data_IF_428535182317
#
_entry.id   IF_428535182317
#
_cell.length_a   1.000
_cell.length_b   1.000
_cell.length_c   1.000
_cell.angle_alpha   90.00
_cell.angle_beta   90.00
_cell.angle_gamma   90.00
#
_symmetry.space_group_name_H-M   'P 1'
#
loop_
_entity.id
_entity.type
_entity.pdbx_description
1 polymer ?
#
# COMPACT_ATOMS: atom_id res chain seq x y z
N UNK A 1 -11.31 -24.03 -4.15
CA UNK A 1 -10.36 -24.71 -4.68
C UNK A 1 -9.30 -23.73 -4.73
N UNK A 2 -9.28 -23.09 -5.59
CA UNK A 2 -7.80 -21.69 -5.73
C UNK A 2 -7.60 -21.21 -4.51
N UNK A 3 -8.95 -20.49 -4.11
CA UNK A 3 -8.91 -19.59 -3.24
C UNK A 3 -8.58 -20.21 -1.93
N UNK A 4 -8.98 -21.51 -1.63
CA UNK A 4 -8.95 -22.81 -0.31
C UNK A 4 -7.34 -22.55 -0.35
N UNK A 5 -6.99 -22.89 -1.08
CA UNK A 5 -5.86 -23.51 -1.61
C UNK A 5 -4.81 -22.12 -1.07
N UNK A 6 -4.87 -20.93 -1.43
CA UNK A 6 -4.20 -19.62 -0.99
C UNK A 6 -4.04 -19.19 0.36
N UNK A 7 -5.66 -19.44 0.72
CA UNK A 7 -5.93 -18.64 1.84
C UNK A 7 -5.04 -20.10 3.11
N UNK A 8 -5.43 -21.54 2.62
CA UNK A 8 -4.52 -22.12 3.80
C UNK A 8 -2.52 -22.06 3.77
N UNK A 9 -2.31 -21.18 2.22
CA UNK A 9 -0.79 -21.18 2.62
C UNK A 9 -1.43 -19.85 3.08
N UNK A 10 -1.59 -19.00 3.22
CA UNK A 10 -1.56 -17.66 3.90
C UNK A 10 -1.39 -17.74 5.55
N UNK A 11 -2.64 -18.90 6.04
CA UNK A 11 -2.59 -19.19 7.09
C UNK A 11 -1.27 -19.92 7.99
N UNK A 12 -0.37 -20.86 7.04
CA UNK A 12 0.35 -21.36 7.44
C UNK A 12 1.78 -20.70 7.54
N UNK A 13 1.69 -19.74 6.74
CA UNK A 13 3.10 -18.23 6.88
C UNK A 13 2.61 -17.58 7.33
N UNK A 14 1.26 -17.12 8.21
CA UNK A 14 0.88 -16.35 9.37
C UNK A 14 1.12 -16.91 10.34
N UNK A 15 1.35 -17.96 10.88
CA UNK A 15 1.16 -19.05 11.77
C UNK A 15 0.47 -19.08 13.22
N UNK A 16 -0.46 -18.60 13.28
CA UNK A 16 -1.66 -18.62 13.80
C UNK A 16 -2.81 -18.35 12.72
N UNK A 17 -3.72 -18.71 13.88
CA UNK A 17 -5.65 -18.83 13.34
C UNK A 17 -5.63 -17.49 13.16
N UNK A 18 -6.72 -17.56 12.43
CA UNK A 18 -7.57 -16.07 11.86
C UNK A 18 -8.75 -15.80 13.08
N UNK A 19 -8.61 -14.56 13.77
CA UNK A 19 -9.56 -14.31 14.52
C UNK A 19 -10.89 -13.56 13.29
N UNK A 20 -11.81 -14.16 13.53
CA UNK A 20 -13.19 -13.71 12.83
C UNK A 20 -12.99 -12.77 11.47
N UNK A 21 -12.44 -11.22 12.22
CA UNK A 21 -12.18 -10.03 11.57
C UNK A 21 -11.13 -10.53 10.17
N UNK A 22 -9.74 -10.85 10.78
CA UNK A 22 -9.09 -11.80 9.70
C UNK A 22 -9.60 -12.62 8.53
N UNK A 23 -10.19 -13.51 9.22
CA UNK A 23 -11.07 -14.24 8.03
C UNK A 23 -11.51 -13.34 7.61
N UNK A 24 -12.58 -12.68 7.85
CA UNK A 24 -13.37 -11.47 6.72
C UNK A 24 -12.38 -10.54 5.93
N UNK A 25 -11.78 -10.32 6.71
CA UNK A 25 -10.64 -9.55 5.67
C UNK A 25 -9.84 -10.45 4.59
N UNK A 26 -9.34 -11.52 5.17
CA UNK A 26 -9.17 -12.40 3.63
C UNK A 26 -9.95 -12.67 2.51
N UNK A 27 -10.50 -13.16 3.03
CA UNK A 27 -12.20 -13.36 2.29
C UNK A 27 -12.33 -11.91 0.64
N UNK A 28 -12.60 -11.31 1.65
CA UNK A 28 -12.72 -10.04 1.06
C UNK A 28 -11.40 -9.32 0.22
N UNK A 29 -9.98 -9.99 0.71
CA UNK A 29 -8.88 -9.59 0.15
C UNK A 29 -8.85 -10.28 -1.45
N UNK A 30 -9.37 -12.17 -1.44
CA UNK A 30 -9.56 -13.02 -2.31
C UNK A 30 -10.56 -12.64 -3.23
N UNK A 31 -11.53 -11.97 -3.10
CA UNK A 31 -12.48 -11.13 -3.68
C UNK A 31 -11.98 -10.01 -4.39
N UNK A 32 -10.71 -9.18 -4.05
CA UNK A 32 -10.63 -8.46 -4.63
C UNK A 32 -9.55 -8.25 -5.55
N UNK A 33 -8.21 -9.76 -5.27
CA UNK A 33 -7.45 -10.44 -6.12
C UNK A 33 -7.77 -11.19 -7.49
N UNK A 34 -9.43 -11.34 -7.41
CA UNK A 34 -10.31 -12.41 -8.88
C UNK A 34 -10.77 -10.86 -9.11
N UNK A 35 -10.99 -9.86 -8.89
CA UNK A 35 -11.80 -8.51 -9.15
C UNK A 35 -10.60 -8.19 -10.70
N UNK A 36 -11.99 -7.90 -11.82
CA UNK A 36 -11.38 -7.69 -12.84
C UNK A 36 -11.73 -5.77 -13.34
N UNK A 37 -11.88 -5.60 -12.41
CA UNK A 37 -12.38 -3.53 -12.53
C UNK A 37 -10.83 -3.75 -12.64
N UNK A 38 -10.16 -2.17 -13.75
CA UNK A 38 -9.03 -1.80 -14.12
C UNK A 38 -8.30 -1.12 -12.56
N UNK A 39 -8.91 -0.36 -11.97
CA UNK A 39 -8.46 0.29 -10.95
C UNK A 39 -9.05 0.06 -9.75
N UNK A 40 -8.81 -1.50 -9.26
CA UNK A 40 -9.97 -1.77 -8.12
C UNK A 40 -8.13 -1.45 -7.13
N UNK A 41 -9.00 -1.01 -5.78
CA UNK A 41 -8.27 -0.62 -4.34
C UNK A 41 -8.83 -1.67 -3.40
N UNK A 42 -8.20 -2.41 -2.78
CA UNK A 42 -8.47 -3.04 -1.44
C UNK A 42 -7.93 -1.90 -0.19
N UNK A 43 -8.56 -1.46 0.66
CA UNK A 43 -8.46 -0.98 2.09
C UNK A 43 -8.53 -1.92 3.19
N UNK A 44 -7.73 -2.16 3.98
CA UNK A 44 -7.40 -3.38 4.79
C UNK A 44 -7.57 -2.05 5.79
N UNK A 45 -8.64 -1.86 6.78
CA UNK A 45 -8.10 -1.17 7.93
C UNK A 45 -8.61 -1.64 9.52
N UNK A 46 -7.73 -1.38 10.62
CA UNK A 46 -7.99 -1.67 12.03
C UNK A 46 -7.12 -1.19 12.97
N UNK A 47 -7.28 -1.57 14.15
CA UNK A 47 -6.36 -1.00 15.16
C UNK A 47 -5.39 -1.07 15.34
N UNK A 48 -4.47 -0.48 15.81
CA UNK A 48 -2.92 -1.10 16.52
C UNK A 48 -3.03 -2.22 16.98
N UNK A 49 -1.80 -3.34 17.02
CA UNK A 49 -1.58 -4.35 17.73
C UNK A 49 -2.34 -5.91 16.92
N UNK A 50 -3.77 -5.50 16.00
CA UNK A 50 -4.82 -6.58 15.24
C UNK A 50 -3.81 -7.29 14.22
N UNK A 51 -2.59 -7.33 14.52
CA UNK A 51 -1.89 -8.02 13.28
C UNK A 51 -1.76 -7.81 11.84
N UNK A 52 -2.48 -6.93 11.41
CA UNK A 52 -2.99 -6.23 9.87
C UNK A 52 -1.08 -6.31 9.11
N UNK A 53 -0.15 -5.82 9.86
CA UNK A 53 1.67 -6.13 8.95
C UNK A 53 1.83 -7.65 8.89
N UNK A 54 1.64 -8.32 9.99
CA UNK A 54 1.96 -9.57 10.08
C UNK A 54 0.88 -10.93 9.04
N UNK A 55 -0.16 -10.21 8.80
CA UNK A 55 -0.93 -11.03 8.09
C UNK A 55 -1.09 -10.47 6.66
N UNK A 56 -0.32 -9.09 6.43
CA UNK A 56 -0.13 -8.34 4.91
C UNK A 56 1.14 -9.33 4.60
N UNK A 57 2.17 -9.95 5.23
CA UNK A 57 3.52 -10.43 5.15
C UNK A 57 3.31 -11.33 4.95
N UNK A 58 2.60 -12.10 5.69
CA UNK A 58 2.04 -13.46 5.24
C UNK A 58 0.94 -13.58 3.62
N UNK A 59 0.24 -12.78 3.11
CA UNK A 59 -0.52 -12.90 2.17
C UNK A 59 0.99 -12.26 1.06
N UNK A 60 1.63 -11.29 1.09
CA UNK A 60 2.67 -11.01 0.58
C UNK A 60 3.88 -11.92 -0.26
N UNK A 61 4.49 -12.87 0.86
CA UNK A 61 4.61 -13.99 0.94
C UNK A 61 4.17 -15.72 0.14
N UNK A 62 2.71 -15.03 0.06
CA UNK A 62 2.05 -16.36 -0.72
C UNK A 62 1.96 -15.71 -2.12
N UNK A 63 1.79 -14.42 -2.11
CA UNK A 63 1.42 -14.04 -3.71
C UNK A 63 2.67 -13.98 -4.53
N UNK A 64 4.24 -13.78 -3.67
CA UNK A 64 5.45 -14.09 -4.55
C UNK A 64 5.80 -15.66 -4.66
N UNK A 65 5.11 -16.27 -3.79
CA UNK A 65 4.69 -18.13 -4.33
C UNK A 65 4.51 -18.45 -5.41
N UNK A 66 3.50 -17.58 -5.69
CA UNK A 66 2.86 -17.54 -6.68
C UNK A 66 3.13 -17.18 -7.75
N UNK A 67 4.18 -16.27 -7.98
CA UNK A 67 5.26 -15.34 -8.86
C UNK A 67 4.52 -14.14 -9.77
N UNK A 68 3.67 -13.91 -8.66
CA UNK A 68 2.65 -12.51 -8.48
C UNK A 68 3.77 -11.41 -8.14
N UNK A 69 3.83 -10.42 -8.31
CA UNK A 69 4.89 -9.15 -8.76
C UNK A 69 4.05 -8.41 -7.35
N UNK A 70 4.98 -8.35 -6.51
CA UNK A 70 4.95 -6.98 -5.36
C UNK A 70 5.57 -5.76 -5.79
N UNK A 71 4.98 -4.41 -4.94
CA UNK A 71 5.78 -3.85 -4.62
C UNK A 71 5.49 -2.84 -3.19
N UNK A 72 6.45 -3.28 -2.35
CA UNK A 72 5.69 -2.50 -0.49
C UNK A 72 6.75 -1.06 -0.41
N UNK A 73 4.97 -0.62 -0.24
CA UNK A 73 5.42 1.13 0.25
C UNK A 73 5.27 1.30 2.12
N UNK A 74 5.73 2.26 2.18
CA UNK A 74 5.20 3.21 3.51
C UNK A 74 5.35 4.33 3.18
N UNK A 75 4.63 5.36 4.23
CA UNK A 75 5.13 6.82 3.77
C UNK A 75 5.84 7.32 4.75
N UNK A 76 6.83 6.50 5.34
CA UNK A 76 8.31 7.23 6.32
C UNK A 76 9.27 5.58 5.97
N UNK A 77 10.33 6.58 5.95
CA UNK A 77 11.74 5.12 6.44
C UNK A 77 11.22 4.50 7.45
N UNK A 78 11.19 4.66 8.69
CA UNK A 78 10.32 3.73 9.86
C UNK A 78 10.03 2.77 9.21
N UNK A 79 8.61 3.40 9.32
CA UNK A 79 7.86 2.24 8.79
C UNK A 79 8.43 1.29 7.26
N UNK A 80 8.34 1.66 6.45
CA UNK A 80 9.11 0.73 5.60
C UNK A 80 10.46 -0.18 5.88
N UNK A 81 11.17 0.19 6.61
CA UNK A 81 11.74 -0.56 7.92
C UNK A 81 11.18 -1.86 8.04
N UNK A 82 10.10 -1.05 8.88
CA UNK A 82 9.26 -2.43 9.85
C UNK A 82 9.02 -3.04 8.63
N UNK A 83 8.06 -2.63 7.71
CA UNK A 83 7.46 -3.26 6.49
C UNK A 83 8.44 -4.53 6.36
N UNK A 84 9.44 -4.04 5.23
CA UNK A 84 10.28 -5.04 5.37
C UNK A 84 10.88 -6.09 6.38
N UNK A 85 11.27 -5.50 7.58
CA UNK A 85 11.36 -6.60 8.56
C UNK A 85 10.19 -7.92 8.54
N UNK A 86 8.96 -7.27 8.25
CA UNK A 86 7.89 -8.37 8.62
C UNK A 86 7.88 -9.24 7.09
N UNK A 87 7.72 -8.30 6.23
CA UNK A 87 7.76 -9.32 4.88
C UNK A 87 8.88 -10.61 4.51
N UNK A 88 10.03 -9.58 5.21
CA UNK A 88 11.46 -10.15 4.16
C UNK A 88 11.51 -9.82 2.72
N UNK A 89 10.82 -8.91 2.51
CA UNK A 89 11.21 -8.34 1.39
C UNK A 89 11.59 -6.64 1.13
N UNK A 90 12.18 -6.35 0.34
CA UNK A 90 12.48 -4.92 0.25
C UNK A 90 11.13 -3.88 0.36
N UNK A 91 11.20 -3.17 1.28
CA UNK A 91 9.91 -2.15 1.24
C UNK A 91 11.04 -0.74 1.12
N UNK A 92 10.21 0.60 0.64
CA UNK A 92 10.39 1.85 -0.10
C UNK A 92 9.75 2.48 0.76
N UNK A 93 10.05 4.02 0.90
CA UNK A 93 9.12 4.97 0.34
C UNK A 93 8.04 5.25 -0.55
N UNK A 94 7.18 5.90 -0.32
CA UNK A 94 6.18 6.24 -1.39
C UNK A 94 7.23 7.17 -2.21
N UNK A 95 7.64 8.34 -1.41
CA UNK A 95 8.37 9.54 -2.28
C UNK A 95 9.75 8.57 -2.71
N UNK A 96 10.14 8.01 -2.61
CA UNK A 96 11.51 7.18 -2.76
C UNK A 96 10.81 6.68 -4.70
N UNK A 97 9.76 6.07 -4.22
CA UNK A 97 9.52 5.07 -5.25
C UNK A 97 8.75 5.84 -6.33
N UNK A 98 8.01 6.82 -6.29
CA UNK A 98 7.33 7.33 -7.14
C UNK A 98 7.71 8.70 -7.79
N UNK A 99 8.62 9.61 -7.09
CA UNK A 99 9.58 10.59 -6.91
C UNK A 99 10.89 10.96 -7.85
N UNK A 100 10.76 11.46 -9.19
CA UNK A 100 12.32 11.91 -9.93
C UNK A 100 12.46 12.81 -9.73
N UNK A 101 14.02 13.23 -9.52
CA UNK A 101 13.94 14.69 -9.34
C UNK A 101 14.69 15.01 -10.93
N UNK A 102 13.61 16.52 -11.14
CA UNK A 102 14.31 16.66 -12.78
C UNK A 102 15.48 17.91 -12.13
N UNK A 103 16.37 17.40 -13.47
CA UNK A 103 17.94 17.92 -13.25
C UNK A 103 17.93 19.58 -12.22
N UNK A 104 19.61 18.62 -11.31
CA UNK A 104 20.01 19.50 -9.98
C UNK A 104 20.62 20.86 -11.40
N UNK A 105 20.35 21.92 -11.99
CA UNK A 105 21.10 22.35 -12.61
C UNK A 105 20.36 23.97 -11.94
N UNK A 106 19.40 23.98 -11.59
CA UNK A 106 18.88 25.13 -10.81
C UNK A 106 18.76 25.30 -9.47
N UNK A 107 19.32 24.75 -8.47
CA UNK A 107 19.16 25.13 -6.80
C UNK A 107 18.15 24.30 -6.11
N UNK A 108 16.96 24.57 -6.93
CA UNK A 108 15.79 24.36 -6.28
C UNK A 108 14.85 22.60 -6.93
N UNK A 109 15.32 21.49 -5.80
CA UNK A 109 14.76 20.10 -6.27
C UNK A 109 13.32 19.83 -6.85
N UNK A 110 13.16 19.98 -7.97
CA UNK A 110 11.78 20.04 -7.95
C UNK A 110 11.94 18.03 -8.59
N UNK A 111 11.11 17.78 -7.40
CA UNK A 111 10.39 16.35 -8.00
C UNK A 111 8.77 16.30 -8.79
N UNK A 112 9.44 15.52 -9.78
CA UNK A 112 8.10 14.95 -11.19
C UNK A 112 7.97 13.59 -10.00
N UNK A 113 6.90 13.19 -10.79
CA UNK A 113 5.84 11.80 -10.75
C UNK A 113 6.99 10.64 -11.71
N UNK A 114 7.74 9.75 -11.36
CA UNK A 114 8.45 9.10 -12.21
C UNK A 114 6.95 8.16 -13.14
N UNK A 115 7.81 7.67 -14.53
CA UNK A 115 7.28 6.65 -15.07
C UNK A 115 7.13 5.33 -14.00
N UNK A 116 5.73 4.76 -14.27
CA UNK A 116 5.74 3.43 -13.63
C UNK A 116 5.68 2.60 -14.85
N UNK A 117 6.90 1.55 -14.43
CA UNK A 117 7.71 0.83 -15.68
C UNK A 117 7.05 -0.77 -15.25
N UNK A 118 5.87 -0.86 -14.00
CA UNK A 118 5.52 -1.92 -13.28
C UNK A 118 4.61 -2.32 -14.41
N UNK A 119 3.83 -3.78 -14.43
CA UNK A 119 3.15 -4.12 -15.14
C UNK A 119 2.47 -5.07 -14.28
N UNK A 120 1.36 -5.92 -14.24
CA UNK A 120 0.75 -7.00 -13.31
C UNK A 120 1.12 -6.76 -11.79
N UNK A 121 1.29 -5.76 -11.34
CA UNK A 121 1.81 -5.57 -9.84
C UNK A 121 1.03 -5.06 -9.14
N UNK A 122 0.74 -5.67 -7.53
CA UNK A 122 -0.19 -5.30 -6.38
C UNK A 122 1.20 -4.27 -5.57
N UNK A 123 0.89 -3.28 -5.01
CA UNK A 123 1.13 -2.51 -4.36
C UNK A 123 0.79 -2.11 -3.36
N UNK A 124 1.60 -2.72 -2.34
CA UNK A 124 1.22 -2.30 -0.81
C UNK A 124 1.94 -1.20 -0.04
N UNK A 125 1.01 -0.73 0.23
CA UNK A 125 1.31 0.60 1.35
C UNK A 125 0.54 0.39 2.77
N UNK A 126 1.70 0.09 3.57
CA UNK A 126 1.56 0.28 5.46
C UNK A 126 1.79 1.62 5.88
N UNK A 127 1.25 2.11 6.76
CA UNK A 127 0.83 3.43 7.96
C UNK A 127 0.30 4.07 6.68
N UNK A 128 -0.48 3.77 5.57
CA UNK A 128 -1.85 4.40 5.10
C UNK A 128 -2.15 5.48 5.74
N UNK A 129 -2.38 5.54 7.09
CA UNK A 129 -3.03 6.63 7.79
C UNK A 129 -2.07 7.82 7.70
N UNK A 130 -0.87 7.47 7.63
CA UNK A 130 -0.12 8.84 7.64
C UNK A 130 0.09 9.73 5.93
N UNK A 131 -0.48 9.22 5.54
CA UNK A 131 -0.03 9.71 3.71
C UNK A 131 -1.36 11.32 4.02
N UNK A 132 -1.06 12.27 3.42
CA UNK A 132 -1.68 13.34 3.67
C UNK A 132 -2.23 13.77 2.40
N UNK A 133 -3.02 14.69 2.24
CA UNK A 133 -3.82 15.04 0.88
C UNK A 133 -3.04 16.53 0.35
N UNK A 134 -2.20 17.14 1.55
CA UNK A 134 -1.60 18.62 1.23
C UNK A 134 -0.37 18.48 1.75
N UNK A 135 0.66 18.44 0.80
CA UNK A 135 1.83 19.03 1.46
C UNK A 135 2.28 20.66 0.97
N UNK A 136 2.23 21.54 2.40
CA UNK A 136 3.15 22.92 2.24
C UNK A 136 4.50 22.76 1.03
N UNK A 137 5.02 21.40 1.14
CA UNK A 137 6.08 21.52 0.18
C UNK A 137 6.04 21.19 -0.96
N UNK A 138 5.93 22.55 -1.76
CA UNK A 138 5.42 23.17 -3.60
C UNK A 138 6.56 22.11 -4.11
N UNK A 139 7.61 21.47 -3.85
CA UNK A 139 8.46 20.74 -4.43
C UNK A 139 8.15 19.40 -4.87
N UNK A 140 7.57 18.97 -4.64
CA UNK A 140 6.80 17.33 -5.25
C UNK A 140 5.37 17.51 -5.73
N UNK A 141 5.67 16.71 -7.13
CA UNK A 141 4.50 16.57 -7.83
C UNK A 141 3.92 17.39 -8.00
N UNK A 142 2.22 17.09 -7.75
CA UNK A 142 0.90 17.66 -7.61
C UNK A 142 0.48 18.76 -5.96
N UNK A 143 1.82 18.18 -5.02
CA UNK A 143 1.28 18.71 -3.91
C UNK A 143 0.13 17.46 -2.82
N UNK A 144 -0.43 16.13 -3.74
CA UNK A 144 -0.91 15.73 -3.29
C UNK A 144 -0.49 14.22 -2.93
N UNK A 145 0.29 13.54 -2.21
CA UNK A 145 1.00 12.30 -1.90
C UNK A 145 0.04 10.97 -2.21
N UNK A 146 -1.19 11.42 -1.91
CA UNK A 146 -1.98 10.16 -1.91
C UNK A 146 -2.96 10.31 -3.34
N UNK A 147 -2.89 11.37 -4.28
CA UNK A 147 -3.19 11.38 -5.77
C UNK A 147 -1.65 11.09 -6.68
N UNK A 148 -0.90 11.76 -5.94
CA UNK A 148 0.00 11.32 -6.98
C UNK A 148 0.65 9.93 -7.17
N UNK A 149 -0.03 9.07 -5.54
CA UNK A 149 0.34 7.61 -5.76
C UNK A 149 -0.78 6.99 -6.50
N UNK A 150 -1.54 7.13 -6.18
CA UNK A 150 -2.81 7.13 -7.28
C UNK A 150 -2.66 6.79 -8.65
N UNK A 151 -1.92 7.73 -8.97
CA UNK A 151 -1.69 8.19 -10.39
C UNK A 151 -0.67 7.41 -10.93
N UNK A 152 0.41 7.74 -9.99
CA UNK A 152 1.78 6.49 -10.48
C UNK A 152 1.14 5.23 -10.51
N UNK A 153 0.04 4.41 -9.71
CA UNK A 153 -0.01 2.92 -9.76
C UNK A 153 -0.56 2.53 -10.97
N UNK A 154 -2.01 3.06 -11.05
CA UNK A 154 -2.76 3.13 -12.27
C UNK A 154 -1.98 3.33 -13.52
N UNK A 155 -1.45 4.24 -13.84
CA UNK A 155 -0.52 4.75 -14.91
C UNK A 155 0.80 3.34 -15.32
N UNK A 156 0.52 2.48 -14.53
CA UNK A 156 1.14 1.25 -14.65
C UNK A 156 0.11 0.20 -15.84
N UNK A 157 -0.12 -0.92 -16.59
CA UNK A 157 -0.58 -1.73 -16.98
C UNK A 157 -1.50 -2.92 -15.86
N UNK A 158 -2.56 -2.99 -15.58
CA UNK A 158 -2.90 -3.72 -14.67
C UNK A 158 -2.32 -3.90 -12.98
N UNK A 159 -2.06 -2.62 -12.66
CA UNK A 159 -1.55 -2.80 -11.35
C UNK A 159 -2.63 -2.01 -10.59
N UNK A 160 -2.30 -2.84 -9.04
CA UNK A 160 -3.43 -2.49 -7.95
C UNK A 160 -3.34 -2.11 -7.04
N UNK A 161 -3.40 -1.42 -5.87
CA UNK A 161 -3.45 -0.75 -4.92
C UNK A 161 -4.15 -1.41 -3.43
N UNK A 162 -3.13 -1.54 -2.80
CA UNK A 162 -3.51 -2.16 -1.69
C UNK A 162 -3.41 -0.94 -0.14
N UNK A 163 -4.32 -0.29 0.92
CA UNK A 163 -3.72 0.68 1.26
C UNK A 163 -4.36 -0.18 2.97
N UNK A 164 -3.60 -0.14 3.32
CA UNK A 164 -3.38 -0.74 5.21
C UNK A 164 -3.23 0.24 6.01
N UNK A 165 -3.99 0.53 6.71
CA UNK A 165 -4.28 1.54 7.95
C UNK A 165 -4.76 1.42 9.34
N UNK A 166 -4.06 2.37 10.15
CA UNK A 166 -5.30 2.35 11.70
C UNK A 166 -6.16 3.70 11.86
N UNK A 167 -6.99 3.06 11.92
CA UNK A 167 -8.05 4.42 12.03
C UNK A 167 -8.07 4.87 13.23
N UNK A 168 -7.24 4.30 14.12
CA UNK A 168 -7.19 5.70 15.52
C UNK A 168 -5.62 5.54 15.49
N UNK A 169 -5.08 6.01 14.97
CA UNK A 169 -4.29 6.70 14.94
C UNK A 169 -4.38 8.38 14.19
N UNK A 170 -3.59 8.93 14.95
CA UNK A 170 -3.32 10.21 14.31
C UNK A 170 -3.80 10.93 13.40
N UNK A 171 -4.29 11.52 12.26
CA UNK A 171 -4.76 11.73 10.98
C UNK A 171 -3.32 12.65 10.73
N UNK A 172 -2.88 13.06 9.15
CA UNK A 172 -2.34 14.16 9.23
C UNK A 172 -2.93 15.39 9.48
N UNK A 173 -1.32 16.12 9.82
CA UNK A 173 -2.08 17.37 10.36
C UNK A 173 -2.87 18.31 9.48
N UNK A 174 -4.16 18.94 10.04
CA UNK A 174 -4.79 19.86 9.01
C UNK A 174 -6.25 19.11 8.67
N UNK A 175 -6.64 17.70 8.99
CA UNK A 175 -7.63 16.74 8.66
C UNK A 175 -8.01 16.26 10.22
N UNK A 176 -9.46 15.62 9.93
CA UNK A 176 -10.38 15.20 11.37
C UNK A 176 -9.98 13.23 11.02
N UNK A 177 -9.99 13.33 9.69
CA UNK A 177 -9.70 11.49 9.50
C UNK A 177 -8.90 11.94 8.16
N UNK A 178 -7.50 10.41 8.15
CA UNK A 178 -7.02 10.20 7.13
C UNK A 178 -7.78 9.96 5.26
N UNK A 179 -7.36 10.41 4.50
CA UNK A 179 -7.88 10.75 3.65
C UNK A 179 -7.70 9.07 2.93
N UNK A 180 -6.41 8.46 2.75
CA UNK A 180 -6.46 7.36 2.54
C UNK A 180 -7.11 6.02 2.92
N UNK A 181 -7.33 6.42 3.70
CA UNK A 181 -8.32 5.29 4.84
C UNK A 181 -9.84 5.53 4.60
N UNK A 182 -10.50 6.61 3.79
CA UNK A 182 -11.60 7.15 3.57
C UNK A 182 -12.27 6.36 2.35
N UNK A 183 -13.04 5.91 2.53
CA UNK A 183 -13.59 4.98 1.00
C UNK A 183 -14.23 6.14 0.28
N UNK A 184 -14.86 7.33 0.45
CA UNK A 184 -15.59 8.31 -0.30
C UNK A 184 -14.18 8.91 -1.10
N UNK A 185 -13.27 9.57 -0.59
CA UNK A 185 -12.15 10.03 -1.05
C UNK A 185 -11.42 9.03 -2.53
N UNK A 186 -11.97 7.87 -2.30
CA UNK A 186 -11.17 6.86 -2.78
C UNK A 186 -11.98 6.44 -4.15
N UNK A 187 -13.18 6.90 -4.17
CA UNK A 187 -13.91 6.94 -5.27
C UNK A 187 -13.80 7.81 -6.53
#
# INVERSE_FOLDING_TARGET
MINEHFERIVKEKFGFDFSPTQQAAMKNFLAFLFDRHPESLFLLKGYAGTGKTSLVAAIVNTLLQFEQQVVLLAPTGRAAKVFSGYSHQPAFTIHKKIYRQKNAREGVGIFNLGFNGNANTLFFVDEASMISMGSQDSNFGTGSLLDDLIEFVYNGRNNRLVLIGDTAQLPPIGVDVSPALEADFLQ
#
